data_IF_827359298481
#
_entry.id   IF_827359298481
#
_cell.length_a   1.000
_cell.length_b   1.000
_cell.length_c   1.000
_cell.angle_alpha   90.00
_cell.angle_beta   90.00
_cell.angle_gamma   90.00
#
_symmetry.space_group_name_H-M   'P 1'
#
loop_
_entity.id
_entity.type
_entity.pdbx_description
1 polymer ?
#
# COMPACT_ATOMS: atom_id res chain seq x y z
N UNK A 1 77.47 -11.86 5.24
CA UNK A 1 77.95 -13.21 5.09
C UNK A 1 76.75 -14.39 5.22
N UNK A 2 76.50 -14.71 3.42
CA UNK A 2 75.50 -15.87 3.23
C UNK A 2 74.27 -15.54 3.15
N UNK A 3 73.88 -15.48 1.66
CA UNK A 3 73.46 -16.10 0.83
C UNK A 3 72.39 -17.11 1.02
N UNK A 4 71.66 -17.32 -0.29
CA UNK A 4 71.03 -18.22 -1.09
C UNK A 4 70.21 -19.22 -0.88
N UNK A 5 69.30 -19.09 -1.73
CA UNK A 5 68.24 -19.98 -2.56
C UNK A 5 66.39 -20.15 -1.38
N UNK A 6 65.63 -19.67 -2.61
CA UNK A 6 65.22 -20.77 -3.39
C UNK A 6 64.18 -20.01 -4.08
N UNK A 7 64.39 -20.28 -6.11
CA UNK A 7 63.96 -20.17 -6.78
C UNK A 7 62.72 -21.32 -7.60
N UNK A 8 61.64 -20.24 -8.45
CA UNK A 8 61.05 -20.95 -8.87
C UNK A 8 60.43 -22.32 -9.53
N UNK A 9 59.39 -22.12 -9.11
CA UNK A 9 58.72 -23.09 -10.50
C UNK A 9 57.42 -22.35 -11.04
N UNK A 10 57.44 -21.80 -12.19
CA UNK A 10 56.21 -21.73 -12.76
C UNK A 10 55.36 -22.55 -13.66
N UNK A 11 54.33 -22.90 -13.51
CA UNK A 11 53.69 -23.76 -14.48
C UNK A 11 52.14 -23.22 -15.05
N UNK A 12 52.48 -22.74 -16.42
CA UNK A 12 51.74 -22.34 -17.48
C UNK A 12 50.89 -23.33 -17.59
N UNK A 13 49.54 -23.78 -17.46
CA UNK A 13 48.89 -24.10 -18.12
C UNK A 13 47.48 -23.63 -18.89
N UNK A 14 47.65 -22.92 -19.62
CA UNK A 14 46.71 -22.41 -20.83
C UNK A 14 46.14 -23.59 -21.40
N UNK A 15 44.86 -23.58 -20.97
CA UNK A 15 43.47 -24.18 -22.29
C UNK A 15 42.79 -23.61 -22.31
N UNK A 16 43.13 -23.45 -23.89
CA UNK A 16 41.85 -22.87 -24.31
C UNK A 16 40.75 -23.87 -24.53
N UNK A 17 39.55 -23.14 -23.72
CA UNK A 17 37.92 -23.59 -24.14
C UNK A 17 37.36 -22.35 -24.94
N UNK A 18 36.90 -22.52 -26.18
CA UNK A 18 36.08 -21.79 -26.94
C UNK A 18 35.01 -22.97 -26.84
N UNK A 19 33.97 -22.36 -27.01
CA UNK A 19 32.59 -22.44 -27.34
C UNK A 19 31.90 -23.45 -26.68
N UNK A 20 30.63 -22.70 -26.10
CA UNK A 20 29.42 -23.10 -26.06
C UNK A 20 28.43 -22.76 -24.68
N UNK A 21 28.05 -21.78 -24.47
CA UNK A 21 26.83 -21.36 -23.32
C UNK A 21 26.35 -20.33 -24.63
N UNK A 22 25.62 -20.43 -25.29
CA UNK A 22 24.27 -20.32 -25.28
C UNK A 22 23.22 -18.70 -25.15
N UNK A 23 23.26 -18.44 -26.03
CA UNK A 23 22.12 -16.60 -26.35
C UNK A 23 20.77 -17.59 -25.40
N UNK A 24 20.50 -16.99 -24.06
CA UNK A 24 19.30 -16.69 -23.49
C UNK A 24 19.43 -15.27 -23.04
N UNK A 25 18.95 -14.64 -23.87
CA UNK A 25 18.70 -13.52 -23.72
C UNK A 25 18.97 -12.52 -22.00
N UNK A 26 19.53 -11.52 -21.80
CA UNK A 26 19.23 -11.17 -20.14
C UNK A 26 17.37 -10.70 -20.14
N UNK A 27 17.03 -11.01 -19.39
CA UNK A 27 15.66 -10.71 -19.06
C UNK A 27 16.08 -9.07 -18.46
N UNK A 28 15.81 -8.09 -19.33
CA UNK A 28 16.64 -6.38 -18.85
C UNK A 28 15.41 -5.94 -17.80
N UNK A 29 15.92 -6.38 -16.50
CA UNK A 29 15.01 -5.47 -15.68
C UNK A 29 15.22 -4.48 -16.00
N UNK A 30 14.26 -3.49 -15.85
CA UNK A 30 14.54 -1.97 -16.22
C UNK A 30 13.86 -1.58 -14.91
N UNK A 31 14.36 -0.06 -14.72
CA UNK A 31 13.87 1.32 -13.32
C UNK A 31 13.27 2.13 -14.01
N UNK A 32 13.52 2.30 -15.51
CA UNK A 32 13.00 3.82 -15.92
C UNK A 32 12.72 3.18 -17.34
N UNK A 33 11.89 4.34 -17.96
CA UNK A 33 12.05 3.83 -19.38
C UNK A 33 12.47 4.12 -20.07
N UNK A 34 13.70 5.05 -20.40
CA UNK A 34 14.55 4.91 -21.27
C UNK A 34 15.67 4.08 -20.72
N UNK A 35 15.43 2.86 -19.81
CA UNK A 35 16.66 1.58 -20.10
C UNK A 35 15.86 0.38 -21.02
N UNK A 36 14.71 1.09 -21.65
CA UNK A 36 14.03 -0.35 -22.39
C UNK A 36 14.09 0.03 -23.81
N UNK A 37 13.88 -0.80 -24.88
CA UNK A 37 13.80 -0.39 -26.46
C UNK A 37 12.91 0.54 -26.69
N UNK A 38 13.04 1.20 -27.92
CA UNK A 38 12.19 2.23 -28.47
C UNK A 38 10.94 1.81 -28.92
N UNK A 39 10.00 1.94 -28.56
CA UNK A 39 8.56 1.30 -28.18
C UNK A 39 7.83 0.44 -27.02
N UNK A 40 9.12 0.48 -26.28
CA UNK A 40 8.68 -0.22 -24.81
C UNK A 40 8.84 0.57 -23.52
N UNK A 41 8.28 0.56 -22.35
CA UNK A 41 8.34 1.06 -21.61
C UNK A 41 7.97 -0.32 -19.90
N UNK A 42 9.23 0.67 -19.14
CA UNK A 42 9.18 -0.14 -17.40
C UNK A 42 8.06 -0.87 -16.61
N UNK A 43 7.34 -1.69 -16.60
CA UNK A 43 6.97 -2.07 -15.91
C UNK A 43 6.98 -2.87 -14.83
N UNK A 44 6.62 -2.89 -13.56
CA UNK A 44 6.86 -4.16 -12.66
C UNK A 44 8.59 -4.50 -13.19
N UNK A 45 9.30 -3.30 -13.30
CA UNK A 45 10.66 -4.01 -14.03
C UNK A 45 10.90 -4.96 -14.99
N UNK A 46 10.33 -4.51 -15.77
CA UNK A 46 9.88 -5.63 -17.53
C UNK A 46 9.83 -4.57 -18.16
N UNK A 47 10.33 -4.72 -19.45
CA UNK A 47 10.28 -4.15 -20.41
C UNK A 47 9.09 -4.48 -21.20
N UNK A 48 8.07 -3.56 -21.04
CA UNK A 48 6.80 -4.12 -22.20
C UNK A 48 6.56 -3.13 -23.51
N UNK A 49 5.67 -3.99 -24.40
CA UNK A 49 5.40 -3.27 -25.61
C UNK A 49 4.62 -1.97 -25.35
N UNK A 50 4.69 -0.96 -25.71
CA UNK A 50 4.18 0.01 -25.94
C UNK A 50 2.53 0.16 -26.97
N UNK A 51 1.56 0.28 -26.81
CA UNK A 51 0.99 0.35 -27.61
C UNK A 51 -0.36 1.56 -27.39
N UNK A 52 -1.35 1.66 -28.66
CA UNK A 52 -2.35 3.25 -28.65
C UNK A 52 -3.72 2.39 -28.66
N UNK A 53 -4.14 1.06 -29.05
CA UNK A 53 -4.94 0.80 -29.46
C UNK A 53 -4.79 -1.11 -29.32
N UNK A 54 -5.59 -2.32 -28.93
CA UNK A 54 -5.68 -3.62 -29.17
C UNK A 54 -4.63 -3.89 -30.75
N UNK A 55 -4.70 -3.36 -31.37
CA UNK A 55 -4.30 -3.47 -33.10
C UNK A 55 -3.01 -3.30 -33.14
N UNK A 56 -2.28 -2.39 -32.17
CA UNK A 56 -1.27 -2.47 -31.49
C UNK A 56 -0.35 -3.72 -31.09
N UNK A 57 -1.20 -4.53 -30.41
CA UNK A 57 -0.69 -6.22 -29.86
C UNK A 57 -0.61 -7.11 -30.28
N UNK A 58 0.22 -7.78 -30.28
CA UNK A 58 0.79 -9.60 -30.53
C UNK A 58 -0.81 -9.92 -30.31
N UNK A 59 -1.15 -10.93 -31.39
CA UNK A 59 -2.50 -11.94 -31.59
C UNK A 59 -2.93 -12.71 -30.24
N UNK A 60 -3.48 -11.83 -29.39
CA UNK A 60 -4.29 -12.51 -28.26
C UNK A 60 -3.47 -12.13 -26.77
N UNK A 61 -3.69 -10.50 -27.19
CA UNK A 61 -2.41 -9.56 -26.35
C UNK A 61 -3.79 -8.07 -26.76
N UNK A 62 -4.11 -7.81 -25.26
CA UNK A 62 -4.84 -6.15 -25.40
C UNK A 62 -4.06 -5.17 -24.78
N UNK A 63 -4.32 -3.94 -24.86
CA UNK A 63 -3.98 -2.68 -24.62
C UNK A 63 -4.68 -2.13 -23.37
N UNK A 64 -3.41 -1.84 -22.58
CA UNK A 64 -3.87 -1.55 -21.06
C UNK A 64 -3.15 -0.18 -20.79
N UNK A 65 -4.06 0.64 -20.14
CA UNK A 65 -3.68 2.05 -19.52
C UNK A 65 -2.76 1.89 -18.99
N UNK A 66 -1.78 2.81 -18.47
CA UNK A 66 -1.26 2.92 -17.23
C UNK A 66 -1.91 4.17 -16.62
N UNK A 67 -1.12 5.59 -17.12
CA UNK A 67 -1.54 6.97 -16.50
C UNK A 67 -2.09 7.53 -17.81
N UNK A 68 -3.15 8.10 -17.71
CA UNK A 68 -3.60 9.41 -18.78
C UNK A 68 -3.28 9.37 -20.23
N UNK A 69 -1.95 8.72 -20.58
CA UNK A 69 -1.52 8.98 -22.15
C UNK A 69 -0.86 7.80 -22.40
N UNK A 70 0.11 6.94 -21.20
CA UNK A 70 0.58 5.27 -21.68
C UNK A 70 -0.14 4.51 -21.24
N UNK A 71 0.28 3.26 -22.34
CA UNK A 71 -0.54 1.88 -22.59
C UNK A 71 0.95 0.91 -22.50
N UNK A 72 0.49 -0.29 -22.00
CA UNK A 72 1.40 -1.79 -22.58
C UNK A 72 0.57 -2.84 -23.04
N UNK A 73 0.84 -3.78 -23.87
CA UNK A 73 0.25 -5.05 -23.93
C UNK A 73 0.26 -6.54 -23.30
N UNK A 74 -0.78 -6.64 -22.56
CA UNK A 74 -0.75 -7.93 -21.83
C UNK A 74 -1.61 -8.94 -22.66
N UNK A 75 -1.06 -10.42 -22.13
CA UNK A 75 -1.56 -11.38 -22.39
C UNK A 75 -3.25 -11.03 -22.23
N UNK A 76 -4.17 -11.19 -23.04
CA UNK A 76 -5.51 -11.37 -23.14
C UNK A 76 -5.80 -12.89 -22.57
N UNK A 77 -6.73 -12.56 -21.39
CA UNK A 77 -7.33 -13.92 -20.87
C UNK A 77 -8.45 -14.40 -21.30
N UNK A 78 -8.60 -15.73 -21.74
CA UNK A 78 -9.29 -16.23 -22.40
C UNK A 78 -10.80 -16.81 -21.69
N UNK A 79 -11.66 -15.97 -21.35
CA UNK A 79 -12.88 -16.16 -20.88
C UNK A 79 -13.65 -16.94 -21.74
N UNK A 80 -13.58 -18.18 -21.74
CA UNK A 80 -14.22 -19.02 -22.72
C UNK A 80 -15.96 -18.87 -22.73
N UNK A 81 -16.74 -18.36 -23.37
CA UNK A 81 -18.09 -18.65 -23.49
C UNK A 81 -18.64 -18.19 -24.67
N UNK A 82 -19.29 -19.79 -25.25
CA UNK A 82 -19.67 -19.80 -26.49
C UNK A 82 -21.17 -19.37 -27.00
N UNK A 83 -20.99 -18.22 -27.98
CA UNK A 83 -21.64 -18.06 -29.44
C UNK A 83 -23.71 -18.64 -29.25
N UNK A 84 -23.99 -17.89 -29.73
CA UNK A 84 -24.36 -17.78 -30.83
C UNK A 84 -25.73 -16.49 -30.84
N UNK A 85 -25.48 -15.83 -32.42
CA UNK A 85 -26.51 -15.43 -32.81
C UNK A 85 -27.46 -13.97 -32.92
N UNK A 86 -26.47 -12.94 -33.73
CA UNK A 86 -27.27 -12.08 -34.37
C UNK A 86 -28.65 -11.36 -34.01
N UNK A 87 -28.50 -9.77 -33.33
CA UNK A 87 -29.16 -9.16 -34.72
C UNK A 87 -29.29 -7.63 -34.15
N UNK A 88 -28.27 -6.57 -34.51
CA UNK A 88 -28.90 -5.02 -34.84
C UNK A 88 -29.24 -4.61 -33.26
N UNK A 89 -28.97 -3.42 -32.76
CA UNK A 89 -28.76 -2.14 -32.61
C UNK A 89 -29.48 -2.00 -31.20
N UNK A 90 -29.08 -1.65 -30.21
CA UNK A 90 -28.60 -0.49 -29.24
C UNK A 90 -28.10 -0.93 -28.24
N UNK A 91 -26.55 -0.79 -28.07
CA UNK A 91 -25.25 -1.15 -27.10
C UNK A 91 -25.93 -0.27 -25.91
N UNK A 92 -26.34 -0.60 -25.05
CA UNK A 92 -26.10 0.18 -23.24
C UNK A 92 -24.81 -0.79 -22.81
N UNK A 93 -23.80 0.30 -23.02
CA UNK A 93 -22.66 0.50 -22.31
C UNK A 93 -22.83 -0.20 -20.89
N UNK A 94 -22.68 -1.30 -20.85
CA UNK A 94 -22.13 -1.84 -19.44
C UNK A 94 -20.70 -2.10 -19.32
N UNK A 95 -19.98 -0.79 -19.24
CA UNK A 95 -18.44 -0.76 -18.39
C UNK A 95 -18.56 -1.38 -17.22
N UNK A 96 -18.45 -2.67 -17.27
CA UNK A 96 -18.12 -3.40 -15.56
C UNK A 96 -16.64 -3.06 -15.61
N UNK A 97 -16.51 -1.81 -15.38
CA UNK A 97 -15.32 -1.16 -14.15
C UNK A 97 -14.91 -2.41 -13.59
N UNK A 98 -13.52 -2.70 -14.04
CA UNK A 98 -12.85 -3.40 -12.68
C UNK A 98 -12.93 -2.96 -11.73
N UNK A 99 -13.07 -3.84 -10.33
CA UNK A 99 -13.27 -2.58 -9.19
C UNK A 99 -11.76 -2.10 -8.62
N UNK A 100 -12.03 -0.91 -9.00
CA UNK A 100 -10.36 -0.37 -8.52
C UNK A 100 -9.65 -0.94 -7.46
N UNK A 101 -8.36 -1.19 -7.49
CA UNK A 101 -8.12 -2.05 -5.93
C UNK A 101 -8.28 -1.10 -4.94
N UNK A 102 -8.60 -1.30 -4.16
CA UNK A 102 -9.19 -1.08 -2.58
C UNK A 102 -7.95 -1.05 -1.72
N UNK A 103 -7.54 0.14 -1.09
CA UNK A 103 -5.91 0.11 -0.40
C UNK A 103 -6.49 1.56 0.76
N UNK A 104 -7.15 2.77 0.05
CA UNK A 104 -7.82 3.33 1.55
C UNK A 104 -8.34 3.17 2.81
N UNK A 105 -8.06 3.40 3.73
CA UNK A 105 -9.04 2.86 5.50
C UNK A 105 -8.83 4.55 5.86
N UNK A 106 -10.02 5.07 6.06
CA UNK A 106 -9.95 5.91 7.14
C UNK A 106 -10.27 5.19 8.78
N UNK A 107 -9.71 6.03 9.68
CA UNK A 107 -9.71 5.94 10.82
C UNK A 107 -10.08 7.38 11.25
N UNK A 108 -11.62 7.80 12.21
CA UNK A 108 -11.74 8.62 12.32
C UNK A 108 -12.32 8.51 14.55
N UNK A 109 -12.22 9.82 14.78
CA UNK A 109 -12.55 9.60 16.12
C UNK A 109 -14.19 9.84 15.97
N UNK A 110 -14.83 8.86 17.12
CA UNK A 110 -16.43 9.28 17.14
C UNK A 110 -16.46 9.43 18.65
N UNK A 111 -16.06 10.06 19.55
CA UNK A 111 -16.05 10.07 21.02
C UNK A 111 -16.87 11.50 21.26
N UNK A 112 -17.60 11.29 22.26
CA UNK A 112 -18.92 12.13 22.04
C UNK A 112 -19.20 12.35 23.78
N UNK A 113 -18.10 11.84 24.75
CA UNK A 113 -17.89 12.04 26.31
C UNK A 113 -17.29 13.70 26.00
N UNK A 114 -17.70 14.36 27.54
CA UNK A 114 -16.75 15.62 27.70
C UNK A 114 -15.67 15.56 27.93
N UNK A 115 -15.11 14.17 29.02
CA UNK A 115 -13.96 13.39 29.32
C UNK A 115 -13.34 13.02 28.01
N UNK A 116 -13.46 12.81 27.47
CA UNK A 116 -12.96 12.32 26.46
C UNK A 116 -12.54 13.33 24.90
N UNK A 117 -12.92 14.42 25.30
CA UNK A 117 -12.96 15.53 24.55
C UNK A 117 -12.76 16.57 25.44
N UNK A 118 -11.91 16.62 26.37
CA UNK A 118 -10.81 17.53 27.10
C UNK A 118 -9.73 18.15 26.64
N UNK A 119 -8.91 18.78 26.45
CA UNK A 119 -7.83 19.46 26.10
C UNK A 119 -6.11 18.37 26.66
N UNK A 120 -6.48 17.84 27.67
CA UNK A 120 -5.74 16.69 28.33
C UNK A 120 -6.33 15.17 27.61
N UNK A 121 -7.15 15.10 27.75
CA UNK A 121 -8.00 13.77 26.60
C UNK A 121 -8.73 14.15 25.11
N UNK A 122 -7.61 14.36 24.45
CA UNK A 122 -8.45 15.05 23.26
C UNK A 122 -8.33 14.27 22.13
N UNK A 123 -9.81 13.59 22.36
CA UNK A 123 -9.99 12.41 21.70
C UNK A 123 -9.28 10.90 21.28
N UNK A 124 -9.63 10.28 20.13
CA UNK A 124 -8.89 9.27 19.92
C UNK A 124 -7.14 8.95 20.22
N UNK A 125 -6.66 8.94 20.76
CA UNK A 125 -4.91 8.79 20.66
C UNK A 125 -4.03 7.43 19.83
N UNK A 126 -4.41 7.65 18.63
CA UNK A 126 -3.43 6.70 17.87
C UNK A 126 -1.91 6.49 18.38
N UNK A 127 -1.55 5.02 18.58
CA UNK A 127 -0.45 4.56 19.48
C UNK A 127 0.37 3.86 17.77
N UNK A 128 -0.63 2.82 17.34
CA UNK A 128 -0.03 2.43 16.51
C UNK A 128 -1.28 1.74 15.12
N UNK A 129 -1.28 1.61 13.86
CA UNK A 129 -2.18 1.45 13.01
C UNK A 129 -1.29 -0.05 12.08
N UNK A 130 -1.71 -0.89 11.82
CA UNK A 130 -1.26 -1.65 10.42
C UNK A 130 -2.44 -3.02 10.31
N UNK A 131 -1.70 -3.73 8.92
CA UNK A 131 -2.56 -4.77 8.02
C UNK A 131 -2.00 -5.86 8.80
N UNK A 132 -2.91 -7.05 8.83
CA UNK A 132 -2.67 -8.31 9.53
C UNK A 132 -3.60 -9.27 8.59
N UNK A 133 -2.29 -10.04 8.41
CA UNK A 133 -3.52 -11.58 8.04
C UNK A 133 -4.82 -11.97 8.79
N UNK A 134 -5.42 -12.80 8.65
CA UNK A 134 -6.22 -13.87 9.86
C UNK A 134 -5.43 -14.71 10.81
N UNK A 135 -4.29 -14.75 10.35
CA UNK A 135 -3.59 -15.75 11.84
C UNK A 135 -2.69 -14.55 12.48
N UNK A 136 -3.06 -13.32 12.39
CA UNK A 136 -2.18 -11.86 12.94
C UNK A 136 -0.83 -12.10 12.66
N UNK A 137 -0.54 -12.42 11.67
CA UNK A 137 1.05 -11.59 11.07
C UNK A 137 0.93 -10.50 10.41
N UNK A 138 1.85 -9.36 10.79
CA UNK A 138 1.73 -8.25 10.06
C UNK A 138 2.04 -8.68 8.42
N UNK A 139 1.59 -7.50 8.20
CA UNK A 139 1.16 -7.53 6.65
C UNK A 139 2.17 -6.36 5.81
N UNK A 140 2.04 -5.12 6.82
CA UNK A 140 2.29 -3.64 6.32
C UNK A 140 1.95 -2.34 7.29
N UNK A 141 2.54 -1.73 7.09
CA UNK A 141 2.11 -0.55 7.86
C UNK A 141 1.46 0.81 7.47
N UNK A 142 0.75 1.14 8.57
CA UNK A 142 -0.18 2.50 7.82
C UNK A 142 0.73 3.87 7.53
N UNK A 143 0.39 3.88 6.44
CA UNK A 143 1.15 5.64 5.56
C UNK A 143 -0.43 6.54 5.80
N UNK A 144 -0.16 7.66 6.81
CA UNK A 144 -1.30 8.66 6.84
C UNK A 144 -1.02 9.24 5.44
N UNK A 145 -2.16 9.81 4.27
CA UNK A 145 -1.41 10.81 3.07
C UNK A 145 -2.68 11.91 3.27
N UNK A 146 -3.84 11.79 3.91
CA UNK A 146 -4.57 12.67 4.57
C UNK A 146 -4.90 12.94 5.97
N UNK A 147 -5.29 14.22 6.61
CA UNK A 147 -5.98 14.17 7.82
C UNK A 147 -6.80 15.56 8.39
N UNK A 148 -7.57 15.74 8.61
CA UNK A 148 -8.14 16.78 9.29
C UNK A 148 -8.52 16.41 10.68
N UNK A 149 -7.96 17.64 11.39
CA UNK A 149 -8.30 17.39 12.97
C UNK A 149 -9.64 17.77 13.73
N UNK A 150 -9.67 17.24 14.63
CA UNK A 150 -11.47 17.93 15.33
C UNK A 150 -11.20 19.11 15.73
N UNK A 151 -12.58 19.20 16.01
CA UNK A 151 -12.95 20.93 16.39
C UNK A 151 -12.36 21.46 17.19
N UNK A 152 -11.99 22.65 17.46
CA UNK A 152 -11.23 23.39 18.37
C UNK A 152 -12.42 23.55 19.73
N UNK A 153 -12.19 23.30 21.02
CA UNK A 153 -10.64 23.91 21.43
C UNK A 153 -9.52 22.67 21.91
N UNK A 154 -9.95 21.59 20.78
CA UNK A 154 -9.43 20.59 20.92
C UNK A 154 -8.87 19.72 19.97
N UNK A 155 -8.76 20.79 18.32
CA UNK A 155 -8.01 20.19 16.98
C UNK A 155 -6.72 19.68 17.67
N UNK A 156 -6.55 18.81 17.45
CA UNK A 156 -5.23 18.14 17.30
C UNK A 156 -3.67 18.38 17.09
N UNK A 157 -2.86 18.11 18.00
CA UNK A 157 -1.51 18.42 17.70
C UNK A 157 -1.20 17.25 16.74
N UNK A 158 -1.30 17.28 15.38
CA UNK A 158 -0.52 15.93 15.01
C UNK A 158 0.86 16.83 15.15
N UNK A 159 2.09 15.74 15.75
CA UNK A 159 3.99 16.41 15.09
C UNK A 159 4.25 15.55 13.59
N UNK A 160 3.98 16.63 12.87
CA UNK A 160 4.05 16.57 11.26
C UNK A 160 3.41 15.49 10.85
N UNK A 161 2.71 16.29 9.45
CA UNK A 161 1.76 15.05 8.51
C UNK A 161 2.73 14.08 7.80
N UNK A 162 3.70 13.70 8.04
CA UNK A 162 4.60 12.96 7.18
C UNK A 162 4.85 11.78 8.03
N UNK A 163 4.70 11.21 9.35
CA UNK A 163 4.75 10.03 10.31
C UNK A 163 4.05 8.82 9.86
N UNK A 164 4.97 7.94 9.82
CA UNK A 164 4.23 6.67 9.91
C UNK A 164 3.15 6.64 11.47
N UNK A 165 2.21 6.24 11.64
CA UNK A 165 1.81 6.28 12.91
C UNK A 165 2.32 5.10 13.84
N UNK A 166 3.91 4.51 13.44
CA UNK A 166 4.19 3.33 14.21
C UNK A 166 5.96 4.09 14.47
N UNK A 167 6.46 4.93 13.84
CA UNK A 167 7.63 5.72 13.77
C UNK A 167 8.59 5.60 12.15
N UNK A 168 9.28 3.97 11.82
CA UNK A 168 9.60 3.69 11.12
C UNK A 168 8.74 2.66 9.86
N UNK A 169 9.17 2.00 8.49
CA UNK A 169 9.24 1.45 7.98
C UNK A 169 10.06 0.61 8.27
N UNK A 170 9.78 -0.95 8.20
CA UNK A 170 8.29 -2.06 8.44
C UNK A 170 8.49 -2.02 10.16
N UNK A 171 6.89 -1.67 10.60
CA UNK A 171 7.34 -1.17 12.03
C UNK A 171 7.28 -1.90 13.43
N UNK A 172 7.34 -1.39 14.19
CA UNK A 172 7.03 -1.88 15.51
C UNK A 172 5.88 -3.09 15.71
N UNK A 173 5.88 -4.04 16.84
CA UNK A 173 5.15 -5.08 16.95
C UNK A 173 3.43 -5.03 17.35
N UNK A 174 3.19 -3.80 16.91
CA UNK A 174 1.88 -3.17 17.37
C UNK A 174 1.28 -3.21 18.73
N UNK A 175 2.02 -2.38 19.67
CA UNK A 175 2.56 -2.61 20.61
C UNK A 175 2.13 -0.89 21.20
N UNK A 176 1.50 -1.29 22.37
CA UNK A 176 1.85 0.21 23.21
C UNK A 176 3.31 1.26 23.54
N UNK A 177 3.67 1.88 23.42
CA UNK A 177 4.23 3.08 23.41
C UNK A 177 4.66 3.10 25.14
N UNK A 178 6.06 3.27 25.26
CA UNK A 178 6.56 3.80 27.22
C UNK A 178 5.77 4.53 27.44
N UNK A 179 5.36 5.89 26.29
CA UNK A 179 4.67 6.47 26.97
C UNK A 179 3.91 7.54 25.69
N UNK A 180 2.48 8.41 25.94
CA UNK A 180 2.29 9.36 25.41
C UNK A 180 2.79 10.21 24.26
N UNK A 181 3.67 11.02 25.16
CA UNK A 181 5.00 11.82 24.76
C UNK A 181 5.45 11.18 23.51
N UNK A 182 5.49 9.80 23.11
CA UNK A 182 6.73 9.17 22.33
C UNK A 182 6.05 10.16 20.77
N UNK A 183 6.93 9.83 20.42
CA UNK A 183 6.58 10.90 18.66
C UNK A 183 5.98 9.97 17.60
N UNK A 184 5.39 8.92 18.22
CA UNK A 184 4.38 8.10 17.07
C UNK A 184 3.00 8.02 17.74
N UNK A 185 2.50 8.58 18.67
CA UNK A 185 1.58 8.60 19.25
C UNK A 185 0.68 10.66 18.87
N UNK A 186 -0.55 9.99 17.93
CA UNK A 186 -0.79 10.83 17.64
C UNK A 186 -2.08 11.10 17.77
N UNK A 187 -3.25 12.03 18.32
CA UNK A 187 -4.18 12.49 18.98
C UNK A 187 -5.40 13.00 17.78
N UNK A 188 -6.27 12.29 17.73
CA UNK A 188 -7.12 12.70 16.05
C UNK A 188 -8.17 13.87 16.93
N UNK A 189 -8.12 14.24 17.77
CA UNK A 189 -9.31 15.17 18.00
C UNK A 189 -10.78 15.03 18.06
N UNK A 190 -11.52 15.58 18.99
CA UNK A 190 -12.88 14.91 18.61
C UNK A 190 -13.74 14.96 17.35
N UNK A 191 -14.18 14.15 16.99
CA UNK A 191 -14.68 14.10 15.32
C UNK A 191 -13.61 14.38 13.99
N UNK A 192 -12.36 14.27 14.51
CA UNK A 192 -11.17 13.94 13.65
C UNK A 192 -11.20 13.52 12.95
N UNK A 193 -10.21 12.79 11.73
CA UNK A 193 -10.04 11.61 10.97
C UNK A 193 -8.79 11.60 10.76
N UNK A 194 -8.16 10.59 10.10
CA UNK A 194 -7.13 10.44 9.30
C UNK A 194 -7.29 9.00 8.16
N UNK A 195 -7.03 9.56 7.06
CA UNK A 195 -7.22 8.86 5.81
C UNK A 195 -5.66 8.38 5.54
N UNK A 196 -5.44 6.84 4.93
CA UNK A 196 -4.19 6.37 4.80
C UNK A 196 -4.68 5.37 3.82
N UNK A 197 -3.43 4.42 3.67
CA UNK A 197 -2.91 3.11 2.85
C UNK A 197 -2.04 2.57 3.43
N UNK A 198 -1.98 1.13 3.61
CA UNK A 198 -1.11 -0.15 4.17
C UNK A 198 -0.09 0.12 3.11
N UNK A 199 1.37 -0.35 3.07
CA UNK A 199 2.51 -0.34 2.56
C UNK A 199 3.22 -1.58 3.20
N UNK A 200 3.70 -2.47 2.58
CA UNK A 200 4.81 -3.47 2.56
C UNK A 200 5.96 -2.75 3.05
N UNK A 201 6.94 -3.50 3.26
CA UNK A 201 8.50 -3.59 3.56
C UNK A 201 9.34 -2.51 2.91
N UNK A 202 9.01 -3.00 1.43
CA UNK A 202 9.48 -2.13 0.32
C UNK A 202 8.58 -0.95 0.21
N UNK A 203 7.54 -0.19 0.65
CA UNK A 203 6.84 0.52 0.17
C UNK A 203 5.18 0.30 -0.57
N UNK A 204 5.04 -0.60 -1.08
CA UNK A 204 4.38 -1.31 -1.95
C UNK A 204 3.08 -1.11 -1.02
N UNK A 205 2.04 -0.40 -2.05
CA UNK A 205 0.21 -0.30 -1.39
C UNK A 205 -0.17 -2.12 -1.53
N UNK A 206 -0.17 -2.22 0.04
CA UNK A 206 -1.02 -3.60 -0.29
C UNK A 206 -2.54 -3.54 -0.34
N UNK A 207 -3.12 -4.52 -1.18
CA UNK A 207 -4.33 -4.83 -1.65
C UNK A 207 -5.24 -5.14 -0.33
N UNK A 208 -6.81 -4.53 0.42
CA UNK A 208 -7.15 -4.58 1.40
C UNK A 208 -8.12 -5.98 0.59
N UNK A 209 -8.39 -6.73 1.31
CA UNK A 209 -9.52 -8.21 0.70
C UNK A 209 -9.73 -8.51 2.06
N UNK A 210 -10.58 -9.79 1.96
CA UNK A 210 -10.95 -10.23 3.51
C UNK A 210 -10.33 -11.37 3.88
N UNK A 211 -9.24 -11.52 3.21
CA UNK A 211 -7.85 -12.44 4.01
C UNK A 211 -7.07 -11.09 4.83
N UNK A 212 -7.35 -10.46 5.17
CA UNK A 212 -6.64 -8.79 6.25
C UNK A 212 -8.02 -8.40 6.82
N UNK A 213 -6.75 -7.99 7.98
CA UNK A 213 -7.84 -7.23 8.75
C UNK A 213 -6.83 -6.26 9.31
N UNK A 214 -7.70 -5.28 9.48
CA UNK A 214 -7.00 -3.41 10.16
C UNK A 214 -6.88 -3.66 11.75
N UNK A 215 -5.98 -3.72 12.09
CA UNK A 215 -5.37 -3.52 13.28
C UNK A 215 -5.13 -1.87 13.78
N UNK A 216 -6.05 -1.30 14.70
CA UNK A 216 -5.25 -0.09 15.35
C UNK A 216 -5.48 0.08 16.89
N UNK A 217 -4.12 0.26 17.28
CA UNK A 217 -3.60 0.07 18.85
C UNK A 217 -4.16 1.98 18.96
N UNK A 218 -5.07 2.48 20.30
CA UNK A 218 -5.26 3.35 21.35
C UNK A 218 -4.44 3.72 22.01
N UNK A 219 -3.63 3.91 22.13
CA UNK A 219 -2.95 4.96 23.51
C UNK A 219 -4.37 4.58 24.74
N UNK A 220 -5.06 3.66 24.52
CA UNK A 220 -6.22 3.84 26.18
C UNK A 220 -6.09 3.32 27.03
N UNK A 221 -7.04 2.25 27.69
CA UNK A 221 -6.37 1.67 28.41
C UNK A 221 -5.39 0.34 28.68
N UNK A 222 -5.56 -0.05 27.71
CA UNK A 222 -4.50 -1.02 27.03
C UNK A 222 -2.71 -0.04 27.29
N UNK A 223 -3.01 0.86 27.18
CA UNK A 223 -1.35 1.49 27.02
C UNK A 223 -1.29 2.03 27.98
N UNK A 224 -2.68 2.14 29.09
CA UNK A 224 -2.32 3.31 30.12
C UNK A 224 -3.05 4.44 30.39
N UNK A 225 -3.70 5.12 29.27
CA UNK A 225 -4.48 5.87 28.99
C UNK A 225 -5.77 5.54 29.42
N UNK A 226 -6.78 6.45 29.18
CA UNK A 226 -8.07 6.69 29.68
C UNK A 226 -9.36 5.52 28.62
N UNK A 227 -10.29 5.42 28.90
CA UNK A 227 -11.07 4.34 27.69
C UNK A 227 -12.64 5.08 27.03
N UNK A 228 -12.23 6.71 27.36
CA UNK A 228 -12.91 7.70 27.54
C UNK A 228 -13.16 8.41 25.79
N UNK A 229 -12.43 7.50 24.72
CA UNK A 229 -12.71 7.80 23.51
C UNK A 229 -12.90 6.49 22.96
N UNK A 230 -13.04 7.09 21.60
CA UNK A 230 -13.74 5.82 20.55
C UNK A 230 -13.47 6.30 19.40
N UNK A 231 -12.88 5.38 18.37
CA UNK A 231 -12.78 5.16 17.09
C UNK A 231 -13.79 4.23 15.98
N UNK A 232 -13.62 4.57 14.77
CA UNK A 232 -14.42 3.80 13.93
C UNK A 232 -12.91 3.47 12.87
N UNK A 233 -12.64 2.40 12.64
CA UNK A 233 -11.96 1.72 11.10
C UNK A 233 -13.19 2.34 9.98
N UNK A 234 -12.99 2.43 8.90
CA UNK A 234 -13.82 2.94 7.97
C UNK A 234 -13.05 2.80 6.56
N UNK A 235 -13.91 1.67 5.41
CA UNK A 235 -13.33 1.16 4.49
C UNK A 235 -13.42 2.33 3.29
N UNK A 236 -12.66 2.90 2.46
CA UNK A 236 -13.17 4.27 1.90
C UNK A 236 -13.06 3.46 -0.06
N UNK A 237 -14.15 3.43 -0.61
CA UNK A 237 -14.44 2.66 -1.80
C UNK A 237 -13.87 3.29 -3.12
N UNK A 238 -13.69 4.36 -2.33
CA UNK A 238 -12.84 5.00 -3.65
C UNK A 238 -11.57 5.66 -3.41
N UNK A 239 -10.30 4.88 -3.71
CA UNK A 239 -8.87 5.11 -3.20
C UNK A 239 -8.46 6.55 -2.92
N UNK A 240 -8.64 6.99 -4.59
CA UNK A 240 -7.95 7.80 -5.14
C UNK A 240 -8.40 9.43 -4.67
N UNK A 241 -9.96 9.40 -4.25
CA UNK A 241 -10.41 10.18 -3.75
C UNK A 241 -10.00 10.59 -2.45
N UNK A 242 -10.14 9.58 -1.21
CA UNK A 242 -10.26 9.04 -0.49
C UNK A 242 -8.41 10.00 0.42
N UNK A 243 -7.42 9.40 -0.75
CA UNK A 243 -6.56 9.93 -0.10
C UNK A 243 -6.16 11.09 -0.73
N UNK A 244 -6.89 11.99 -1.36
CA UNK A 244 -6.95 13.44 -1.59
C UNK A 244 -7.73 13.94 -0.74
N UNK A 245 -8.29 14.26 -0.04
CA UNK A 245 -9.42 14.45 1.08
C UNK A 245 -10.71 13.98 0.83
N UNK A 246 -11.33 13.52 -0.17
CA UNK A 246 -12.50 13.47 -0.07
C UNK A 246 -13.00 11.83 0.23
N UNK A 247 -13.45 12.11 1.38
CA UNK A 247 -13.67 11.00 2.26
C UNK A 247 -15.38 10.67 1.78
N UNK A 248 -16.36 11.01 0.67
CA UNK A 248 -17.56 10.63 0.47
C UNK A 248 -17.43 9.00 0.22
N UNK A 249 -16.41 8.40 -0.26
CA UNK A 249 -16.43 7.08 -0.17
C UNK A 249 -15.98 6.05 0.69
N UNK A 250 -15.83 6.74 2.30
CA UNK A 250 -15.34 6.10 3.17
C UNK A 250 -16.81 5.78 4.01
N UNK A 251 -17.25 4.55 3.58
CA UNK A 251 -18.98 4.21 4.48
C UNK A 251 -18.81 3.02 5.31
N UNK A 252 -18.10 1.99 4.46
CA UNK A 252 -18.21 1.20 5.21
C UNK A 252 -17.41 1.02 6.51
N UNK A 253 -18.20 0.72 7.74
CA UNK A 253 -17.15 0.45 9.14
C UNK A 253 -16.94 -1.08 9.27
N UNK A 254 -16.04 -1.12 9.04
CA UNK A 254 -15.36 -2.55 9.66
C UNK A 254 -14.66 -3.01 11.09
N UNK A 255 -14.65 -1.77 11.49
CA UNK A 255 -14.10 -1.95 13.55
C UNK A 255 -14.70 -0.68 14.19
N UNK A 256 -15.05 -0.88 15.33
CA UNK A 256 -15.08 0.13 15.81
C UNK A 256 -14.98 0.08 17.26
N UNK A 257 -15.12 0.65 18.23
CA UNK A 257 -14.29 0.66 20.02
C UNK A 257 -13.47 1.70 20.48
N UNK A 258 -13.22 0.96 21.71
CA UNK A 258 -11.88 2.05 22.68
C UNK A 258 -10.80 0.75 22.83
N UNK A 259 -9.26 1.61 23.02
CA UNK A 259 -8.63 0.69 22.79
C UNK A 259 -8.04 0.00 21.52
N UNK A 260 -8.40 -1.29 21.86
CA UNK A 260 -7.24 -2.07 20.84
C UNK A 260 -8.58 -2.12 19.53
N UNK A 261 -8.85 -1.66 18.70
CA UNK A 261 -9.94 -1.68 17.17
C UNK A 261 -9.43 -3.13 16.51
N UNK A 262 -10.20 -3.79 16.25
CA UNK A 262 -9.76 -4.76 14.84
C UNK A 262 -10.82 -4.26 13.86
N UNK A 263 -10.46 -3.96 12.61
CA UNK A 263 -11.44 -3.69 11.48
C UNK A 263 -11.12 -5.27 10.29
N UNK A 264 -12.52 -5.93 10.29
CA UNK A 264 -12.50 -7.17 9.79
C UNK A 264 -13.16 -6.73 8.11
N UNK A 265 -12.57 -6.79 6.57
CA UNK A 265 -12.63 -6.69 5.43
C UNK A 265 -13.84 -7.64 5.31
N UNK A 266 -15.06 -7.56 4.41
CA UNK A 266 -16.04 -8.87 4.30
C UNK A 266 -15.91 -8.47 2.91
#
# INVERSE_FOLDING_TARGET
MNRTKRLISLLFVGLASAALFAACGDETSCLEDTECATGEICVAEVCEVTCTSDADCAAGEVCEGIDGDRAYCIAGQSNNTNNNNSNNTTGTNNNTTEPTPLYAVMIRDTTTSTEGCEISDPGSDLASVGLRDLENNILGYYAVEFFEAGDEPNGNDYPDILINIDGDAPSFELACPESFAAENVSALGCGGYVVGNFLDDMGTPIILDSSTQVSVVEYGPNCGGSADDSLEVVLCTDTAAALSGDITSCTDVIGSGSGDVVGVIN
#
